data_IF_675076996944
#
_entry.id   IF_675076996944
#
_cell.length_a   1.000
_cell.length_b   1.000
_cell.length_c   1.000
_cell.angle_alpha   90.00
_cell.angle_beta   90.00
_cell.angle_gamma   90.00
#
_symmetry.space_group_name_H-M   'P 1'
#
loop_
_entity.id
_entity.type
_entity.pdbx_description
1 polymer ?
#
# COMPACT_ATOMS: atom_id res chain seq x y z
N UNK A 1 -12.93 16.07 14.00
CA UNK A 1 -12.28 15.56 15.20
C UNK A 1 -12.16 13.51 15.28
N UNK A 2 -13.10 12.59 14.67
CA UNK A 2 -12.74 11.47 14.48
C UNK A 2 -11.84 10.83 13.24
N UNK A 3 -12.14 11.95 12.07
CA UNK A 3 -11.12 12.10 10.58
C UNK A 3 -9.35 12.24 10.60
N UNK A 4 -9.50 12.95 12.14
CA UNK A 4 -7.60 13.09 12.34
C UNK A 4 -7.18 12.40 13.57
N UNK A 5 -8.36 11.44 14.31
CA UNK A 5 -7.62 10.92 15.29
C UNK A 5 -7.64 9.35 14.66
N UNK A 6 -8.38 9.07 13.72
CA UNK A 6 -7.79 7.88 12.24
C UNK A 6 -6.67 8.44 11.36
N UNK A 7 -6.20 9.73 11.53
CA UNK A 7 -4.64 9.85 10.82
C UNK A 7 -3.68 9.55 11.52
N UNK A 8 -4.00 9.89 12.61
CA UNK A 8 -2.68 9.72 14.27
C UNK A 8 -2.55 7.92 14.33
N UNK A 9 -3.76 7.41 14.62
CA UNK A 9 -3.53 6.03 14.56
C UNK A 9 -2.79 5.20 13.54
N UNK A 10 -3.13 5.60 12.58
CA UNK A 10 -2.83 5.03 11.55
C UNK A 10 -1.61 5.59 11.42
N UNK A 11 -0.62 6.85 11.82
CA UNK A 11 0.56 7.18 11.42
C UNK A 11 1.36 5.96 12.20
N UNK A 12 0.84 5.69 13.62
CA UNK A 12 1.18 4.94 14.52
C UNK A 12 0.99 3.56 14.47
N UNK A 13 0.26 3.05 13.34
CA UNK A 13 0.13 1.46 13.07
C UNK A 13 -0.61 0.98 13.61
N UNK A 14 -1.52 2.01 14.00
CA UNK A 14 -2.90 1.14 15.03
C UNK A 14 -4.09 1.21 14.46
N UNK A 15 -4.02 0.54 13.45
CA UNK A 15 -4.93 0.07 12.60
C UNK A 15 -6.00 -0.47 12.71
N UNK A 16 -6.40 -1.02 13.93
CA UNK A 16 -7.89 -1.50 13.52
C UNK A 16 -9.09 -0.21 14.57
N UNK A 17 -7.97 0.54 15.65
CA UNK A 17 -8.44 1.29 16.06
C UNK A 17 -8.65 2.47 14.96
N UNK A 18 -7.76 2.82 14.17
CA UNK A 18 -7.60 3.90 13.23
C UNK A 18 -9.05 3.40 11.95
N UNK A 19 -9.61 2.26 12.15
CA UNK A 19 -10.38 1.71 11.05
C UNK A 19 -11.61 2.23 11.63
N UNK A 20 -11.67 1.68 13.39
CA UNK A 20 -12.78 1.96 13.70
C UNK A 20 -13.34 3.70 14.16
N UNK A 21 -12.18 4.57 14.19
CA UNK A 21 -12.14 6.09 14.22
C UNK A 21 -12.39 6.52 12.71
N UNK A 22 -12.31 6.00 11.79
CA UNK A 22 -12.92 6.34 10.71
C UNK A 22 -14.05 6.03 10.10
N UNK A 23 -14.35 4.58 10.56
CA UNK A 23 -15.81 4.52 10.13
C UNK A 23 -16.92 5.33 11.43
N UNK A 24 -16.57 5.90 12.77
CA UNK A 24 -17.15 6.75 12.90
C UNK A 24 -17.18 8.18 12.10
N UNK A 25 -16.10 8.36 11.77
CA UNK A 25 -15.45 9.81 11.01
C UNK A 25 -16.47 9.81 9.70
N UNK A 26 -17.06 8.51 9.08
CA UNK A 26 -17.94 8.26 7.65
C UNK A 26 -19.39 8.60 8.16
N UNK A 27 -19.87 8.16 9.30
CA UNK A 27 -21.06 7.63 9.73
C UNK A 27 -21.32 8.88 10.10
N UNK A 28 -21.07 9.78 10.49
CA UNK A 28 -21.07 11.09 11.85
C UNK A 28 -21.31 12.04 10.64
N UNK A 29 -20.66 12.27 9.03
CA UNK A 29 -20.68 13.26 8.03
C UNK A 29 -20.37 12.89 7.12
N UNK A 30 -21.04 11.87 6.03
CA UNK A 30 -20.24 11.17 4.76
C UNK A 30 -19.93 12.34 4.01
N UNK A 31 -20.28 13.46 3.80
CA UNK A 31 -20.20 14.33 3.02
C UNK A 31 -19.01 15.68 2.90
N UNK A 32 -18.46 15.96 4.31
CA UNK A 32 -17.44 16.50 4.43
C UNK A 32 -16.61 17.03 3.32
N UNK A 33 -15.70 17.40 3.00
CA UNK A 33 -14.61 17.79 2.46
C UNK A 33 -13.83 17.21 2.32
N UNK A 34 -13.47 16.52 3.40
CA UNK A 34 -12.30 15.30 3.77
C UNK A 34 -12.91 13.72 3.26
N UNK A 35 -13.96 13.26 2.68
CA UNK A 35 -14.93 12.35 2.61
C UNK A 35 -14.14 11.75 2.13
N UNK A 36 -12.93 11.44 0.78
CA UNK A 36 -12.10 10.93 0.31
C UNK A 36 -11.02 10.02 0.77
N UNK A 37 -10.59 11.31 1.28
CA UNK A 37 -9.76 10.42 2.43
C UNK A 37 -9.89 9.61 3.44
N UNK A 38 -11.10 9.85 4.19
CA UNK A 38 -11.83 8.78 5.33
C UNK A 38 -12.18 7.60 4.10
N UNK A 39 -12.72 7.54 3.23
CA UNK A 39 -12.89 6.37 2.50
C UNK A 39 -12.18 5.84 1.98
N UNK A 40 -10.89 6.09 1.73
CA UNK A 40 -9.31 5.93 1.23
C UNK A 40 -8.66 5.16 2.32
N UNK A 41 -8.48 5.56 3.23
CA UNK A 41 -8.47 5.19 5.32
C UNK A 41 -9.09 3.72 5.84
N UNK A 42 -10.31 3.78 5.24
CA UNK A 42 -11.09 2.63 5.43
C UNK A 42 -10.63 1.36 4.09
N UNK A 43 -10.28 1.60 3.22
CA UNK A 43 -10.33 0.87 2.40
C UNK A 43 -8.27 0.29 2.72
N UNK A 44 -7.64 1.30 3.12
CA UNK A 44 -6.41 0.97 3.59
C UNK A 44 -5.99 0.26 4.83
N UNK A 45 -7.13 0.84 5.93
CA UNK A 45 -7.36 -0.37 7.15
C UNK A 45 -7.75 -1.86 7.18
N UNK A 46 -8.56 -1.81 6.03
CA UNK A 46 -9.48 -3.42 5.54
C UNK A 46 -8.00 -3.75 4.81
N UNK A 47 -7.65 -3.21 3.87
CA UNK A 47 -6.23 -4.19 3.29
C UNK A 47 -5.25 -4.31 4.11
N UNK A 48 -4.68 -4.20 5.19
CA UNK A 48 -4.21 -3.77 6.03
C UNK A 48 -4.12 -4.90 6.82
N UNK A 49 -5.45 -4.70 7.13
CA UNK A 49 -6.00 -6.15 8.04
C UNK A 49 -6.71 -7.61 7.81
N UNK A 50 -5.91 -7.92 5.82
CA UNK A 50 -6.28 -8.61 5.06
C UNK A 50 -8.19 -9.04 5.47
N UNK A 51 -8.79 -7.71 5.46
CA UNK A 51 -10.42 -7.94 5.37
C UNK A 51 -10.66 -7.54 4.18
N UNK A 52 -10.85 -9.16 3.16
CA UNK A 52 -10.93 -8.74 1.96
C UNK A 52 -12.59 -7.74 1.62
N UNK A 53 -13.57 -8.41 1.93
CA UNK A 53 -14.98 -7.74 1.97
C UNK A 53 -15.15 -6.62 2.11
N UNK A 54 -14.57 -5.95 3.26
CA UNK A 54 -14.28 -4.13 3.43
C UNK A 54 -13.74 -3.98 2.57
N UNK A 55 -12.21 -4.32 2.47
CA UNK A 55 -11.57 -3.86 1.61
C UNK A 55 -11.95 -3.55 0.04
N UNK A 56 -12.64 -4.54 -0.31
CA UNK A 56 -13.32 -4.44 -1.97
C UNK A 56 -14.80 -3.24 -1.46
N UNK A 57 -15.52 -3.49 -0.51
CA UNK A 57 -16.60 -2.30 -0.49
C UNK A 57 -16.30 -0.82 -0.22
N UNK A 58 -15.03 -0.61 0.36
CA UNK A 58 -14.54 0.44 0.57
C UNK A 58 -13.94 1.03 -1.14
N UNK A 59 -13.00 0.21 -1.56
CA UNK A 59 -12.64 0.46 -2.49
C UNK A 59 -13.75 0.64 -3.54
N UNK A 60 -14.35 -0.05 -4.07
CA UNK A 60 -15.79 0.11 -4.61
C UNK A 60 -16.52 1.38 -4.28
N UNK A 61 -17.06 1.87 -3.37
CA UNK A 61 -17.56 3.13 -3.01
C UNK A 61 -16.69 4.31 -3.50
N UNK A 62 -15.47 4.18 -2.69
CA UNK A 62 -14.30 5.15 -3.04
C UNK A 62 -14.53 5.34 -4.90
N UNK A 63 -14.41 4.20 -5.83
CA UNK A 63 -15.00 4.60 -6.87
C UNK A 63 -15.77 5.34 -7.46
N UNK A 64 -17.22 4.71 -6.81
CA UNK A 64 -18.26 5.71 -7.35
C UNK A 64 -18.36 7.22 -7.02
N UNK A 65 -18.30 7.45 -5.42
CA UNK A 65 -17.94 8.90 -5.08
C UNK A 65 -16.65 9.46 -5.91
N UNK A 66 -15.84 9.09 -6.28
CA UNK A 66 -14.89 10.00 -6.45
C UNK A 66 -13.91 9.46 -7.43
N UNK A 67 -14.40 9.10 -8.49
CA UNK A 67 -13.94 8.38 -9.97
C UNK A 67 -13.14 9.47 -10.68
N UNK A 68 -12.49 10.45 -10.20
CA UNK A 68 -10.99 11.64 -10.47
C UNK A 68 -10.20 11.53 -9.37
N UNK A 69 -10.18 10.73 -8.60
CA UNK A 69 -9.80 10.89 -7.06
C UNK A 69 -8.64 9.31 -7.47
N UNK A 70 -7.63 9.78 -8.20
CA UNK A 70 -6.14 8.17 -8.66
C UNK A 70 -6.35 7.00 -7.35
N UNK A 71 -6.42 7.34 -6.01
CA UNK A 71 -6.38 6.78 -4.89
C UNK A 71 -6.90 5.56 -5.20
N UNK A 72 -8.32 5.23 -5.96
CA UNK A 72 -9.23 4.59 -6.25
C UNK A 72 -9.43 3.62 -7.56
N UNK A 73 -8.63 4.00 -8.39
CA UNK A 73 -7.93 2.89 -9.53
C UNK A 73 -6.67 2.42 -8.99
N UNK A 74 -5.68 3.26 -7.90
CA UNK A 74 -4.67 2.33 -7.30
C UNK A 74 -5.34 1.53 -6.22
N UNK A 75 -6.39 1.59 -5.62
CA UNK A 75 -6.70 0.53 -4.50
C UNK A 75 -7.69 -0.82 -5.43
N UNK A 76 -8.17 -0.47 -6.88
CA UNK A 76 -8.19 -2.07 -7.74
C UNK A 76 -7.23 -2.62 -7.68
N UNK A 77 -5.80 -2.25 -8.53
CA UNK A 77 -4.80 -3.45 -8.50
C UNK A 77 -3.96 -3.71 -7.24
N UNK A 78 -4.35 -2.82 -5.76
CA UNK A 78 -3.79 -3.21 -4.73
C UNK A 78 -4.76 -5.04 -4.53
N UNK A 79 -6.04 -4.90 -4.60
CA UNK A 79 -7.22 -5.55 -4.41
C UNK A 79 -6.30 -7.67 -5.13
N UNK A 80 -5.82 -7.15 -6.28
CA UNK A 80 -5.29 -8.22 -6.71
C UNK A 80 -4.04 -8.89 -5.92
N UNK A 81 -3.30 -7.96 -5.27
CA UNK A 81 -2.32 -8.46 -4.26
C UNK A 81 -3.12 -9.43 -2.75
N UNK A 82 -4.04 -9.40 -2.44
CA UNK A 82 -4.83 -9.87 -0.98
C UNK A 82 -5.15 -11.44 -1.25
N UNK A 83 -4.89 -12.23 -0.47
CA UNK A 83 -5.33 -13.81 -0.02
C UNK A 83 -6.97 -13.74 -0.28
N UNK A 84 -7.30 -14.09 -1.46
CA UNK A 84 -8.76 -14.77 -1.65
C UNK A 84 -8.81 -14.14 -2.58
N UNK A 85 -8.48 -13.05 -3.23
CA UNK A 85 -9.04 -12.36 -4.52
C UNK A 85 -8.02 -13.16 -5.65
N UNK A 86 -8.92 -13.28 -6.71
CA UNK A 86 -7.83 -14.09 -7.62
C UNK A 86 -7.28 -13.04 -8.68
N UNK A 87 -6.29 -13.18 -8.56
CA UNK A 87 -5.03 -12.11 -9.23
C UNK A 87 -5.26 -12.09 -11.19
N UNK A 88 -5.96 -11.00 -11.33
CA UNK A 88 -6.18 -10.87 -12.58
C UNK A 88 -4.90 -9.50 -13.24
N UNK A 89 -3.68 -9.90 -13.49
CA UNK A 89 -2.97 -9.32 -14.26
C UNK A 89 -2.94 -8.60 -15.42
N UNK A 90 -3.79 -9.06 -16.48
CA UNK A 90 -4.32 -7.99 -17.13
C UNK A 90 -5.16 -7.08 -17.20
N UNK A 91 -5.94 -7.18 -15.94
CA UNK A 91 -6.85 -6.68 -15.41
C UNK A 91 -5.54 -5.26 -15.07
N UNK A 92 -4.72 -5.37 -14.05
CA UNK A 92 -3.89 -4.91 -13.25
C UNK A 92 -3.52 -3.88 -14.15
N UNK A 93 -2.55 -4.84 -15.37
CA UNK A 93 -1.77 -3.35 -16.31
C UNK A 93 -2.89 -2.67 -17.00
N UNK A 94 -4.19 -3.22 -17.20
CA UNK A 94 -4.65 -2.26 -17.69
C UNK A 94 -5.11 -0.71 -16.43
N UNK A 95 -5.55 -1.09 -15.38
CA UNK A 95 -5.43 -0.69 -14.27
C UNK A 95 -4.26 0.65 -13.73
N UNK A 96 -3.53 -0.08 -14.52
CA UNK A 96 -2.17 0.97 -13.84
C UNK A 96 -1.99 2.14 -15.01
N UNK A 97 -2.16 1.51 -16.55
CA UNK A 97 -2.41 2.99 -17.76
C UNK A 97 -3.59 3.83 -17.37
N UNK A 98 -4.79 3.42 -16.47
CA UNK A 98 -5.75 4.33 -16.25
C UNK A 98 -5.84 5.26 -14.63
N UNK A 99 -4.64 4.71 -14.17
CA UNK A 99 -3.92 5.54 -12.81
C UNK A 99 -3.21 6.57 -13.38
N UNK A 100 -2.25 5.98 -14.03
CA UNK A 100 -0.85 7.08 -14.25
C UNK A 100 -1.56 8.26 -15.71
N UNK A 101 -2.77 8.00 -16.19
CA UNK A 101 -3.48 9.34 -16.77
C UNK A 101 -4.48 9.60 -15.65
N UNK A 102 -4.34 9.71 -15.25
CA UNK A 102 -5.05 10.81 -13.73
C UNK A 102 -3.74 11.45 -13.25
N UNK A 103 -2.55 11.54 -13.43
CA UNK A 103 -1.82 12.23 -13.13
C UNK A 103 -0.82 13.22 -14.26
N UNK A 104 -0.83 14.52 -13.63
CA UNK A 104 0.01 15.45 -14.62
C UNK A 104 1.31 14.91 -15.17
N UNK A 105 2.00 15.73 -16.08
CA UNK A 105 2.57 14.79 -16.99
C UNK A 105 4.00 14.97 -16.62
N UNK A 106 4.52 15.47 -15.30
CA UNK A 106 5.53 15.82 -14.65
C UNK A 106 5.64 15.14 -13.28
N UNK A 107 4.58 14.08 -12.91
CA UNK A 107 4.06 13.21 -11.65
C UNK A 107 3.89 12.11 -12.25
N UNK A 108 3.69 11.38 -14.05
CA UNK A 108 3.16 10.15 -14.71
C UNK A 108 3.98 9.40 -14.36
N UNK A 109 5.18 9.54 -14.63
CA UNK A 109 6.29 8.46 -14.63
C UNK A 109 6.66 7.84 -13.57
N UNK A 110 6.79 8.74 -12.29
CA UNK A 110 6.73 8.32 -10.76
C UNK A 110 5.36 7.63 -10.74
N UNK A 111 4.32 7.84 -11.15
CA UNK A 111 3.01 7.20 -10.64
C UNK A 111 2.89 5.91 -11.74
N UNK A 112 3.43 5.83 -13.03
CA UNK A 112 3.65 4.62 -13.59
C UNK A 112 4.30 3.72 -12.84
N UNK A 113 5.45 4.08 -12.17
CA UNK A 113 6.70 3.28 -11.53
C UNK A 113 6.01 2.74 -10.26
N UNK A 114 5.35 3.29 -9.38
CA UNK A 114 4.37 3.30 -8.29
C UNK A 114 3.38 1.93 -8.27
N UNK A 115 2.69 2.59 -9.49
CA UNK A 115 1.57 1.82 -9.83
C UNK A 115 2.31 0.32 -10.56
N UNK A 116 3.24 0.42 -10.96
CA UNK A 116 4.35 -1.11 -11.63
C UNK A 116 4.60 -2.01 -10.50
N UNK A 117 5.04 -1.06 -9.31
CA UNK A 117 5.50 -2.46 -7.83
C UNK A 117 4.02 -2.85 -7.69
N UNK A 118 2.52 -2.15 -7.47
CA UNK A 118 1.86 -2.94 -6.53
C UNK A 118 1.19 -3.66 -7.94
N UNK A 119 1.29 -3.63 -9.41
CA UNK A 119 1.13 -4.42 -10.28
C UNK A 119 2.10 -5.76 -10.19
N UNK A 120 3.43 -5.68 -9.54
CA UNK A 120 4.01 -6.52 -9.14
C UNK A 120 3.75 -7.47 -7.87
N UNK A 121 3.43 -6.64 -6.91
CA UNK A 121 2.56 -7.71 -6.06
C UNK A 121 1.63 -8.57 -6.57
N UNK A 122 0.39 -7.94 -7.62
CA UNK A 122 -0.36 -8.80 -8.29
C UNK A 122 0.08 -10.17 -9.08
N UNK A 123 1.06 -9.54 -9.60
CA UNK A 123 2.13 -10.72 -10.37
C UNK A 123 2.89 -11.96 -9.58
N UNK A 124 3.27 -11.57 -8.27
CA UNK A 124 3.60 -12.22 -7.46
C UNK A 124 2.48 -13.00 -6.78
N UNK A 125 1.25 -12.72 -6.61
CA UNK A 125 -0.01 -13.50 -5.81
C UNK A 125 -0.51 -14.48 -6.87
N UNK A 126 -0.22 -13.98 -8.40
CA UNK A 126 -0.29 -15.38 -9.21
C UNK A 126 0.82 -16.01 -9.25
N UNK A 127 1.69 -16.21 -8.80
CA UNK A 127 2.94 -17.42 -8.29
C UNK A 127 3.94 -16.97 -9.67
N UNK A 128 4.06 -16.12 -10.24
CA UNK A 128 4.87 -15.37 -11.70
C UNK A 128 6.25 -14.84 -10.85
N UNK A 129 6.84 -15.39 -9.97
CA UNK A 129 8.00 -15.02 -9.30
C UNK A 129 8.97 -14.13 -10.16
N UNK A 130 9.38 -14.79 -11.05
CA UNK A 130 10.43 -14.00 -11.87
C UNK A 130 10.19 -13.06 -12.89
N UNK A 131 8.85 -12.76 -12.97
CA UNK A 131 8.35 -11.71 -13.49
C UNK A 131 7.35 -10.75 -12.45
N UNK A 132 7.34 -10.71 -11.51
CA UNK A 132 7.24 -10.35 -10.77
C UNK A 132 8.60 -9.13 -10.34
N UNK A 133 9.65 -10.11 -9.53
CA UNK A 133 10.72 -9.36 -9.93
C UNK A 133 11.44 -8.64 -10.33
N UNK A 134 11.47 -8.80 -12.06
CA UNK A 134 11.77 -8.05 -13.35
C UNK A 134 10.78 -7.06 -13.61
N UNK A 135 9.68 -6.70 -12.66
CA UNK A 135 8.71 -5.52 -12.98
C UNK A 135 9.02 -4.78 -11.80
N UNK A 136 9.62 -5.27 -10.53
CA UNK A 136 9.65 -4.91 -9.85
C UNK A 136 11.53 -3.70 -9.74
N UNK A 137 12.18 -4.92 -9.62
CA UNK A 137 13.64 -4.02 -10.42
C UNK A 137 13.59 -2.78 -11.56
N UNK A 138 12.82 -3.13 -12.64
CA UNK A 138 12.42 -2.20 -13.66
C UNK A 138 11.54 -0.75 -13.20
N UNK A 139 10.80 -0.95 -11.85
CA UNK A 139 10.23 0.13 -11.15
C UNK A 139 10.46 0.95 -10.40
N UNK A 140 12.13 0.59 -10.67
CA UNK A 140 12.76 1.60 -9.59
C UNK A 140 12.84 2.77 -9.98
N UNK A 141 13.23 3.71 -9.12
CA UNK A 141 13.64 5.41 -9.46
C UNK A 141 14.57 5.79 -8.37
N UNK A 142 15.65 6.74 -9.00
CA UNK A 142 17.12 7.02 -8.13
C UNK A 142 16.35 8.01 -6.81
N UNK A 143 17.33 8.11 -5.93
CA UNK A 143 16.75 8.48 -4.82
C UNK A 143 15.81 10.12 -5.28
N UNK A 144 16.61 11.26 -5.93
CA UNK A 144 15.99 12.26 -6.40
C UNK A 144 14.60 12.08 -6.97
N UNK A 145 14.18 11.28 -7.78
CA UNK A 145 12.99 10.71 -7.67
C UNK A 145 11.73 10.89 -6.75
N UNK A 146 12.27 9.49 -5.93
CA UNK A 146 11.97 8.96 -5.07
C UNK A 146 13.04 9.26 -3.80
N UNK A 147 12.30 10.42 -2.74
CA UNK A 147 12.86 11.04 -1.66
C UNK A 147 12.70 10.38 -0.70
N UNK A 148 11.51 9.90 -0.23
CA UNK A 148 10.78 9.12 1.01
C UNK A 148 11.11 7.65 0.47
N UNK A 149 11.83 7.46 -0.62
CA UNK A 149 11.94 6.03 -0.65
C UNK A 149 10.33 4.97 -0.60
N UNK A 150 9.75 5.55 -1.06
CA UNK A 150 8.38 4.70 -1.06
C UNK A 150 8.00 3.53 -1.87
N UNK A 151 9.30 3.82 -3.04
CA UNK A 151 9.67 2.56 -3.96
C UNK A 151 10.18 1.29 -3.30
N UNK A 152 10.86 2.08 -2.66
CA UNK A 152 12.02 0.78 -2.18
C UNK A 152 10.93 -0.06 -1.10
N UNK A 153 10.20 0.69 -0.26
CA UNK A 153 9.23 0.36 0.73
C UNK A 153 8.19 -0.69 -0.29
N UNK A 154 7.41 -0.16 -1.35
CA UNK A 154 7.09 -1.28 -2.16
C UNK A 154 7.45 -2.21 -2.89
N UNK A 155 8.97 -2.28 -3.28
CA UNK A 155 9.64 -3.45 -3.58
C UNK A 155 10.56 -4.33 -2.57
N UNK A 156 10.20 -4.12 -1.07
CA UNK A 156 10.21 -4.57 -0.25
C UNK A 156 9.19 -5.83 -0.01
N UNK A 157 8.15 -5.29 -0.11
CA UNK A 157 6.71 -5.88 -0.18
C UNK A 157 6.62 -7.36 -1.00
N UNK A 158 7.09 -6.80 -2.67
CA UNK A 158 6.94 -7.72 -4.14
C UNK A 158 8.21 -8.44 -2.93
N UNK A 159 9.47 -7.95 -3.21
CA UNK A 159 10.60 -9.16 -2.35
C UNK A 159 9.99 -10.50 -1.40
N UNK A 160 9.06 -9.84 -0.30
CA UNK A 160 8.88 -10.45 1.02
C UNK A 160 7.48 -11.39 -0.05
N UNK A 161 6.94 -11.15 -0.86
CA UNK A 161 5.85 -12.02 -1.16
C UNK A 161 6.45 -13.16 -2.03
N UNK A 162 7.85 -13.01 -2.27
CA UNK A 162 8.79 -14.10 -3.43
C UNK A 162 9.43 -14.62 -2.89
N UNK A 163 9.86 -14.49 -1.51
CA UNK A 163 10.60 -14.60 -0.69
C UNK A 163 12.21 -14.51 -0.28
N UNK A 164 12.56 -13.37 -1.24
CA UNK A 164 13.73 -12.75 -1.21
C UNK A 164 13.38 -11.77 0.15
N UNK A 165 13.94 -12.82 1.49
CA UNK A 165 14.02 -12.34 2.61
C UNK A 165 15.02 -10.72 2.96
N UNK A 166 15.87 -11.12 2.23
CA UNK A 166 17.37 -10.58 2.46
C UNK A 166 17.38 -9.16 1.94
N UNK A 167 17.01 -8.99 0.66
CA UNK A 167 16.93 -7.97 0.01
C UNK A 167 15.62 -6.95 0.06
N UNK A 168 14.31 -8.16 0.42
CA UNK A 168 13.61 -7.35 1.17
C UNK A 168 14.16 -6.42 2.58
N UNK A 169 14.63 -6.90 3.52
CA UNK A 169 15.64 -6.21 4.48
C UNK A 169 16.24 -5.11 4.08
N UNK A 170 17.30 -4.99 3.21
CA UNK A 170 17.64 -4.31 2.98
C UNK A 170 16.90 -3.28 2.53
N UNK A 171 15.65 -3.24 1.33
CA UNK A 171 15.36 -1.92 0.78
C UNK A 171 14.41 -0.93 2.34
N UNK A 172 13.77 -2.22 3.31
CA UNK A 172 13.10 -1.89 4.43
C UNK A 172 14.46 -0.69 4.84
N UNK A 173 15.23 -1.35 5.53
CA UNK A 173 16.60 -0.72 5.85
C UNK A 173 16.73 1.05 5.00
N UNK A 174 16.26 1.14 3.56
CA UNK A 174 16.99 2.24 3.14
C UNK A 174 15.40 2.69 3.36
N UNK A 175 14.34 2.58 3.47
CA UNK A 175 13.24 3.52 3.94
C UNK A 175 13.24 3.49 5.61
N UNK A 176 13.10 3.11 6.43
CA UNK A 176 13.24 3.43 7.61
C UNK A 176 14.55 4.56 8.05
N UNK A 177 15.69 4.43 6.86
CA UNK A 177 16.65 5.19 6.82
C UNK A 177 16.32 6.93 7.06
N UNK A 178 15.56 7.36 5.42
CA UNK A 178 14.66 8.08 4.89
C UNK A 178 13.46 8.58 5.57
N UNK A 179 12.74 7.51 6.57
CA UNK A 179 11.84 8.23 7.35
C UNK A 179 11.51 7.36 8.66
N UNK A 180 12.38 8.11 9.76
CA UNK A 180 12.80 7.45 10.60
C UNK A 180 11.36 7.66 11.73
N UNK A 181 10.72 8.24 11.74
CA UNK A 181 9.23 8.73 12.46
C UNK A 181 8.70 7.36 12.08
N UNK A 182 8.18 6.68 11.25
CA UNK A 182 8.22 5.18 10.96
C UNK A 182 8.04 4.24 11.51
N UNK A 183 9.42 4.36 12.43
CA UNK A 183 9.78 3.50 13.11
C UNK A 183 9.11 3.51 14.44
N UNK A 184 8.54 4.18 14.84
CA UNK A 184 7.37 4.39 16.10
C UNK A 184 6.54 3.05 15.89
N UNK A 185 6.02 3.50 14.94
CA UNK A 185 4.62 2.51 14.44
C UNK A 185 5.49 0.85 13.82
N UNK A 186 5.95 1.34 14.18
CA UNK A 186 6.79 -0.24 13.35
C UNK A 186 6.55 -1.60 14.29
N UNK A 187 6.50 -1.24 15.49
CA UNK A 187 6.16 -2.00 16.72
C UNK A 187 4.92 -2.72 17.10
N UNK A 188 4.08 -1.86 16.11
CA UNK A 188 2.57 -2.58 15.97
C UNK A 188 2.21 -2.69 14.83
N UNK A 189 2.75 -2.80 13.53
CA UNK A 189 2.95 -3.33 12.57
C UNK A 189 2.50 -4.46 12.30
N UNK A 190 1.04 -4.67 12.09
CA UNK A 190 0.19 -6.07 11.97
C UNK A 190 0.21 -6.57 9.87
N UNK A 191 0.64 -5.50 9.12
CA UNK A 191 0.20 -5.67 7.73
C UNK A 191 0.59 -6.90 7.40
N UNK A 192 0.19 -7.48 6.87
CA UNK A 192 -0.06 -8.84 6.39
C UNK A 192 1.32 -9.29 5.25
N UNK A 193 2.02 -8.01 4.25
CA UNK A 193 2.34 -8.54 3.58
C UNK A 193 4.19 -8.56 4.17
N UNK A 194 4.44 -8.20 5.42
CA UNK A 194 5.17 -8.72 5.94
C UNK A 194 6.06 -9.61 6.81
N UNK A 195 4.29 -10.02 6.54
CA UNK A 195 3.88 -11.64 7.93
C UNK A 195 5.13 -12.45 8.00
N UNK A 196 5.94 -12.42 6.71
CA UNK A 196 6.92 -13.89 6.47
C UNK A 196 8.09 -13.36 7.03
N UNK A 197 8.55 -12.15 7.71
CA UNK A 197 10.10 -11.26 8.15
C UNK A 197 9.78 -11.22 9.47
N UNK A 198 8.40 -11.41 10.26
CA UNK A 198 8.10 -11.50 11.67
C UNK A 198 9.14 -12.44 12.63
N UNK A 199 9.69 -13.35 12.03
CA UNK A 199 10.65 -14.71 12.70
C UNK A 199 11.86 -14.06 12.56
N UNK A 200 12.06 -13.55 11.35
CA UNK A 200 13.40 -12.82 10.93
C UNK A 200 14.00 -11.93 12.17
N UNK A 201 15.25 -12.21 12.49
CA UNK A 201 15.95 -11.51 14.28
C UNK A 201 16.64 -10.32 13.54
N UNK A 202 16.68 -10.22 12.29
CA UNK A 202 17.05 -8.63 11.72
C UNK A 202 15.66 -7.88 11.14
N UNK A 203 14.59 -8.36 11.02
CA UNK A 203 13.33 -7.55 11.16
C UNK A 203 12.99 -7.49 12.52
N UNK A 204 13.09 -8.31 13.46
CA UNK A 204 12.94 -7.93 15.20
C UNK A 204 13.90 -6.91 15.42
N UNK A 205 15.05 -6.79 15.00
CA UNK A 205 15.81 -6.19 15.41
C UNK A 205 15.62 -4.42 15.11
N UNK A 206 15.14 -4.42 13.43
CA UNK A 206 14.92 -3.06 12.92
C UNK A 206 13.44 -2.38 14.18
N UNK A 207 12.81 -3.08 14.16
CA UNK A 207 11.28 -2.90 15.25
C UNK A 207 11.19 -2.37 16.22
N UNK A 208 12.46 -3.05 17.01
CA UNK A 208 12.89 -3.29 18.32
C UNK A 208 13.63 -1.61 18.84
N UNK A 209 14.13 -0.92 18.01
CA UNK A 209 14.67 0.34 17.70
C UNK A 209 13.84 1.53 18.66
#
# INVERSE_FOLDING_TARGET
AWATLAHLLNAKSETSEGKLAALRAYEADPYLTNASVVVWRLFQNSLDLEDQPEANKWCNEGLRRFANDPHFIECQIWLYALKGEKPDVQRAWKLLGEYAAKYPANRREYATKRGSMLVAMSIARAGLTDSAKAVATRSRVDPGGDPTRELAFLEAIVRTMVGEKDEALRLLNTFYAANPQQLEGLSHDETWWFKDLRDDPRYRSLINR
#
